data_IF_186959472248
#
_entry.id   IF_186959472248
#
_cell.length_a   1.000
_cell.length_b   1.000
_cell.length_c   1.000
_cell.angle_alpha   90.00
_cell.angle_beta   90.00
_cell.angle_gamma   90.00
#
_symmetry.space_group_name_H-M   'P 1'
#
loop_
_entity.id
_entity.type
_entity.pdbx_description
1 polymer ?
#
# COMPACT_ATOMS: atom_id res chain seq x y z
N UNK A 1 -22.29 14.60 40.32
CA UNK A 1 -21.24 13.77 40.10
C UNK A 1 -21.38 12.91 38.90
N UNK A 2 -22.77 12.71 38.46
CA UNK A 2 -23.16 11.95 37.01
C UNK A 2 -23.15 12.72 35.86
N UNK A 3 -23.55 14.19 36.26
CA UNK A 3 -23.62 15.11 35.59
C UNK A 3 -21.75 15.13 34.72
N UNK A 4 -21.18 15.38 35.54
CA UNK A 4 -19.39 16.02 35.30
C UNK A 4 -19.07 14.64 34.49
N UNK A 5 -18.96 13.10 34.57
CA UNK A 5 -18.79 12.28 34.00
C UNK A 5 -19.22 12.31 32.43
N UNK A 6 -20.45 12.61 32.57
CA UNK A 6 -21.24 12.29 31.30
C UNK A 6 -21.23 13.09 30.31
N UNK A 7 -20.42 14.28 30.64
CA UNK A 7 -19.90 15.69 29.58
C UNK A 7 -18.95 15.06 29.72
N UNK A 8 -17.92 15.16 30.25
CA UNK A 8 -16.54 14.67 30.02
C UNK A 8 -16.31 13.23 29.18
N UNK A 9 -17.28 12.44 29.25
CA UNK A 9 -17.18 11.51 28.16
C UNK A 9 -17.41 11.54 26.36
N UNK A 10 -18.70 12.82 26.91
CA UNK A 10 -19.37 13.46 25.43
C UNK A 10 -18.56 14.48 24.60
N UNK A 11 -17.54 15.28 25.57
CA UNK A 11 -16.10 16.10 25.14
C UNK A 11 -14.79 15.09 25.03
N UNK A 12 -14.55 13.68 25.27
CA UNK A 12 -13.72 13.01 24.66
C UNK A 12 -14.04 12.11 23.56
N UNK A 13 -15.53 11.78 23.39
CA UNK A 13 -15.74 11.44 22.29
C UNK A 13 -15.66 11.72 20.87
N UNK A 14 -16.07 13.70 21.05
CA UNK A 14 -15.92 14.97 19.74
C UNK A 14 -14.82 14.27 19.65
N UNK A 15 -13.38 14.81 20.71
CA UNK A 15 -12.27 14.64 19.86
C UNK A 15 -11.72 13.38 19.48
N UNK A 16 -12.17 11.80 19.93
CA UNK A 16 -11.74 10.64 19.18
C UNK A 16 -11.96 11.16 17.94
N UNK A 17 -13.40 11.22 18.02
CA UNK A 17 -13.81 11.57 16.46
C UNK A 17 -13.51 12.43 15.09
N UNK A 18 -13.05 13.57 16.28
CA UNK A 18 -12.35 14.21 15.12
C UNK A 18 -11.10 14.13 14.59
N UNK A 19 -10.51 12.82 15.65
CA UNK A 19 -8.67 12.63 15.47
C UNK A 19 -8.85 11.64 14.29
N UNK A 20 -10.16 10.50 14.22
CA UNK A 20 -9.98 9.43 13.26
C UNK A 20 -10.53 10.54 11.97
N UNK A 21 -11.92 11.20 12.29
CA UNK A 21 -12.70 12.27 10.84
C UNK A 21 -11.41 12.73 10.51
N UNK A 22 -10.40 13.65 10.95
CA UNK A 22 -9.66 14.47 10.45
C UNK A 22 -8.34 13.76 9.85
N UNK A 23 -8.28 12.40 10.29
CA UNK A 23 -7.06 11.66 9.41
C UNK A 23 -5.82 11.99 9.99
N UNK A 24 -6.14 12.30 11.44
CA UNK A 24 -4.83 12.56 11.88
C UNK A 24 -4.05 11.23 12.55
N UNK A 25 -5.15 10.48 13.40
CA UNK A 25 -4.44 8.91 13.33
C UNK A 25 -3.72 8.39 12.55
N UNK A 26 -4.50 8.51 10.76
CA UNK A 26 -3.83 7.74 9.99
C UNK A 26 -2.61 8.60 9.40
N UNK A 27 -2.24 9.73 9.73
CA UNK A 27 -0.99 10.50 9.44
C UNK A 27 -0.33 9.80 10.18
N UNK A 28 -0.74 10.08 11.39
CA UNK A 28 0.03 9.56 12.85
C UNK A 28 0.73 8.01 12.58
N UNK A 29 -0.05 7.37 12.35
CA UNK A 29 0.20 6.08 11.63
C UNK A 29 1.83 5.67 10.62
N UNK A 30 1.14 6.58 9.56
CA UNK A 30 1.81 6.99 8.36
C UNK A 30 3.32 7.53 8.90
N UNK A 31 3.71 7.62 10.63
CA UNK A 31 5.53 8.41 10.64
C UNK A 31 5.69 7.25 11.40
N UNK A 32 5.33 6.30 11.34
CA UNK A 32 6.14 4.57 12.24
C UNK A 32 6.69 3.99 11.00
N UNK A 33 6.85 4.75 9.78
CA UNK A 33 8.13 4.25 8.74
C UNK A 33 8.52 6.12 8.52
N UNK A 34 9.09 6.77 9.28
CA UNK A 34 9.84 7.94 9.26
C UNK A 34 11.31 7.12 8.89
N UNK A 35 12.24 7.81 8.67
CA UNK A 35 13.80 7.30 8.60
C UNK A 35 14.52 7.79 10.14
N UNK A 36 13.36 8.82 10.60
CA UNK A 36 14.17 9.06 11.59
C UNK A 36 13.81 8.76 13.35
N UNK A 37 14.43 7.93 13.83
CA UNK A 37 14.37 7.22 15.04
C UNK A 37 13.74 7.96 15.57
N UNK A 38 13.49 9.21 16.24
CA UNK A 38 12.56 10.51 17.28
C UNK A 38 11.13 10.10 16.54
N UNK A 39 10.90 10.38 15.85
CA UNK A 39 9.77 10.22 14.55
C UNK A 39 8.96 8.77 15.00
N UNK A 40 9.84 7.84 14.60
CA UNK A 40 9.17 6.29 15.26
C UNK A 40 8.78 6.48 16.80
N UNK A 41 9.68 6.88 17.42
CA UNK A 41 9.46 6.66 19.33
C UNK A 41 8.17 7.39 19.06
N UNK A 42 8.01 8.75 19.01
CA UNK A 42 7.12 9.70 18.91
C UNK A 42 5.71 8.99 18.53
N UNK A 43 5.63 8.42 17.44
CA UNK A 43 4.40 7.90 16.64
C UNK A 43 4.09 6.86 17.66
N UNK A 44 4.92 5.78 17.80
CA UNK A 44 4.63 4.58 18.55
C UNK A 44 4.09 5.39 20.03
N UNK A 45 4.41 6.07 20.37
CA UNK A 45 4.40 6.64 22.03
C UNK A 45 2.61 7.09 21.71
N UNK A 46 2.52 8.04 21.34
CA UNK A 46 1.10 8.86 20.67
C UNK A 46 0.20 7.83 20.29
N UNK A 47 0.34 6.89 19.80
CA UNK A 47 -0.46 5.93 19.18
C UNK A 47 -1.10 4.99 19.90
N UNK A 48 -0.33 4.70 21.18
CA UNK A 48 -0.27 3.91 22.28
C UNK A 48 -1.14 4.93 23.20
N UNK A 49 -1.08 5.89 23.08
CA UNK A 49 -1.71 6.82 24.00
C UNK A 49 -3.10 6.93 23.80
N UNK A 50 -3.13 7.03 22.37
CA UNK A 50 -4.38 7.82 21.26
C UNK A 50 -5.46 6.30 21.67
N UNK A 51 -4.90 5.18 21.39
CA UNK A 51 -5.46 3.67 21.88
C UNK A 51 -5.92 3.60 23.35
N UNK A 52 -5.39 4.47 24.24
CA UNK A 52 -5.70 4.12 25.28
C UNK A 52 -7.16 4.82 25.58
N UNK A 53 -7.05 6.27 24.89
CA UNK A 53 -8.24 6.78 25.24
C UNK A 53 -9.55 6.59 24.31
N UNK A 54 -9.09 5.99 23.02
CA UNK A 54 -10.13 5.81 22.38
C UNK A 54 -10.72 4.38 23.54
N UNK A 55 -10.49 3.63 23.67
CA UNK A 55 -10.79 2.53 24.47
C UNK A 55 -11.75 2.88 25.75
N UNK A 56 -11.62 3.99 26.30
CA UNK A 56 -12.25 4.39 27.29
C UNK A 56 -13.44 5.62 26.68
N UNK A 57 -13.21 5.61 25.41
CA UNK A 57 -14.33 7.00 24.74
C UNK A 57 -15.66 5.48 24.07
N UNK A 58 -16.56 7.05 24.49
CA UNK A 58 -18.25 6.35 23.74
C UNK A 58 -18.30 6.34 21.77
N UNK A 59 -16.73 6.68 21.44
CA UNK A 59 -17.12 5.97 19.96
C UNK A 59 -17.85 4.95 19.58
N UNK A 60 -18.42 4.59 18.68
CA UNK A 60 -19.41 3.32 18.36
C UNK A 60 -18.30 2.09 17.81
N UNK A 61 -17.14 2.57 16.67
CA UNK A 61 -16.86 1.98 16.45
C UNK A 61 -15.12 1.77 17.04
N UNK A 62 -15.28 1.88 18.03
CA UNK A 62 -13.70 2.01 19.08
C UNK A 62 -13.21 1.10 19.04
N UNK A 63 -13.57 -0.31 19.42
CA UNK A 63 -12.82 -1.72 19.49
C UNK A 63 -12.40 -2.18 18.10
N UNK A 64 -12.65 -2.26 16.91
CA UNK A 64 -11.84 -2.56 16.00
C UNK A 64 -10.58 -1.60 15.49
N UNK A 65 -10.71 -0.39 15.45
CA UNK A 65 -9.57 0.84 15.46
C UNK A 65 -8.92 0.64 16.71
N UNK A 66 -9.40 0.68 17.55
CA UNK A 66 -8.22 0.37 18.77
C UNK A 66 -7.57 -1.03 18.28
N UNK A 67 -7.92 -1.87 18.31
CA UNK A 67 -7.72 -3.20 17.72
C UNK A 67 -6.28 -3.24 16.94
N UNK A 68 -6.82 -2.52 15.35
CA UNK A 68 -5.79 -2.17 14.50
C UNK A 68 -4.58 -1.17 15.37
N UNK A 69 -4.72 -0.39 15.55
CA UNK A 69 -4.39 0.69 16.37
C UNK A 69 -2.98 0.07 17.31
N UNK A 70 -3.46 -1.35 18.04
CA UNK A 70 -2.51 -1.89 18.75
C UNK A 70 -1.61 -2.64 18.36
N UNK A 71 -2.58 -3.55 17.15
CA UNK A 71 -1.56 -4.35 16.71
C UNK A 71 -0.60 -3.76 15.35
N UNK A 72 -0.85 -2.55 15.10
CA UNK A 72 0.52 -1.95 14.06
C UNK A 72 1.90 -1.37 15.33
N UNK A 73 1.21 -1.41 16.30
CA UNK A 73 1.75 -1.00 17.64
C UNK A 73 3.09 -1.76 17.82
N UNK A 74 2.64 -3.33 18.17
CA UNK A 74 3.30 -4.65 18.59
C UNK A 74 4.00 -4.72 17.23
N UNK A 75 3.32 -4.68 15.83
CA UNK A 75 3.95 -4.78 14.80
C UNK A 75 5.22 -3.59 14.60
N UNK A 76 5.19 -2.76 14.81
CA UNK A 76 6.21 -1.31 15.16
C UNK A 76 7.29 -1.27 15.99
N UNK A 77 7.11 -1.88 17.11
CA UNK A 77 8.16 -2.53 18.41
C UNK A 77 9.06 -2.89 18.07
N UNK A 78 8.73 -4.39 17.23
CA UNK A 78 9.62 -5.02 16.82
C UNK A 78 10.73 -4.49 15.99
N UNK A 79 10.52 -3.47 15.28
CA UNK A 79 11.83 -2.95 14.58
C UNK A 79 12.40 -1.73 14.89
N UNK A 80 11.32 -0.92 15.52
CA UNK A 80 11.52 0.45 15.75
C UNK A 80 12.95 1.17 15.90
N UNK A 81 13.69 0.62 16.96
CA UNK A 81 15.08 0.93 17.00
C UNK A 81 16.12 1.26 16.33
N UNK A 82 15.70 0.15 15.40
CA UNK A 82 16.71 -0.68 14.07
C UNK A 82 16.14 0.36 13.04
N UNK A 83 15.03 -0.28 12.53
CA UNK A 83 14.88 0.35 11.06
C UNK A 83 13.46 0.95 11.16
N UNK A 84 12.70 1.61 10.24
CA UNK A 84 11.50 2.10 10.00
C UNK A 84 10.65 0.92 9.27
N UNK A 85 9.34 1.11 9.96
CA UNK A 85 8.31 -0.23 9.72
C UNK A 85 8.32 -0.17 8.21
N UNK A 86 8.13 -1.22 7.36
CA UNK A 86 8.08 -0.90 6.23
C UNK A 86 6.50 -0.06 5.65
N UNK A 87 6.81 0.87 4.60
CA UNK A 87 5.49 1.47 4.52
C UNK A 87 4.38 0.99 3.89
N UNK A 88 4.39 -0.12 3.04
CA UNK A 88 3.00 -0.90 2.96
C UNK A 88 2.60 -1.28 4.16
N UNK A 89 2.95 -1.46 5.29
CA UNK A 89 2.03 -1.67 6.39
C UNK A 89 1.91 -0.92 7.52
N UNK A 90 2.42 0.13 7.41
CA UNK A 90 2.24 1.80 7.51
C UNK A 90 1.00 2.63 7.06
N UNK A 91 1.01 2.20 5.33
CA UNK A 91 -0.13 2.21 4.35
C UNK A 91 -1.32 1.66 4.53
N UNK A 92 -0.97 0.49 4.82
CA UNK A 92 -2.73 -0.60 4.97
C UNK A 92 -3.04 -0.06 6.32
N UNK A 93 -2.46 0.31 7.32
CA UNK A 93 -2.86 0.77 8.49
C UNK A 93 -3.70 1.59 8.58
N UNK A 94 -2.82 2.95 7.94
CA UNK A 94 -3.16 4.39 7.91
C UNK A 94 -5.04 4.33 6.75
N UNK A 95 -5.01 3.58 6.18
CA UNK A 95 -6.28 3.28 5.05
C UNK A 95 -7.24 2.70 5.61
N UNK A 96 -6.48 1.32 6.29
CA UNK A 96 -7.73 0.43 7.50
C UNK A 96 -8.56 1.21 8.28
N UNK A 97 -7.96 2.71 8.86
CA UNK A 97 -8.84 3.27 9.79
C UNK A 97 -9.94 3.97 9.53
N UNK A 98 -10.24 4.65 9.02
CA UNK A 98 -11.63 4.81 7.50
C UNK A 98 -12.39 4.30 7.52
N UNK A 99 -11.48 2.91 6.94
CA UNK A 99 -12.95 1.38 6.96
C UNK A 99 -13.23 0.61 8.08
N UNK A 100 -12.79 0.93 9.22
CA UNK A 100 -12.92 0.50 10.58
C UNK A 100 -13.78 1.13 11.42
N UNK A 101 -13.79 2.37 10.70
CA UNK A 101 -15.05 3.51 11.24
C UNK A 101 -15.89 3.60 10.73
N UNK A 102 -16.61 3.12 9.58
CA UNK A 102 -17.68 2.82 8.93
C UNK A 102 -18.29 1.21 8.16
N UNK A 103 -18.70 0.77 9.44
CA UNK A 103 -19.35 -1.37 9.62
C UNK A 103 -19.83 -1.22 7.80
N UNK A 104 -20.58 0.06 6.84
CA UNK A 104 -20.88 -0.44 5.94
C UNK A 104 -20.25 -0.39 5.02
N UNK A 105 -18.78 -0.17 5.09
CA UNK A 105 -17.68 0.10 3.93
C UNK A 105 -17.48 -1.29 3.17
N UNK A 106 -17.07 -1.85 2.24
CA UNK A 106 -16.93 -2.94 1.44
C UNK A 106 -16.18 -3.78 1.78
N UNK A 107 -15.27 -3.00 2.38
CA UNK A 107 -14.09 -3.84 3.07
C UNK A 107 -13.71 -4.17 4.20
N UNK A 108 -14.87 -3.78 5.11
CA UNK A 108 -14.82 -4.31 6.53
C UNK A 108 -14.91 -5.43 6.82
N UNK A 109 -15.65 -6.42 6.29
CA UNK A 109 -15.28 -8.11 7.07
C UNK A 109 -13.88 -8.46 6.52
N UNK A 110 -13.28 -7.90 5.23
CA UNK A 110 -11.69 -8.60 5.16
C UNK A 110 -10.90 -7.99 5.76
N UNK A 111 -10.90 -6.32 6.29
CA UNK A 111 -10.19 -6.12 7.52
C UNK A 111 -9.98 -7.04 8.80
N UNK A 112 -11.63 -7.19 9.15
CA UNK A 112 -12.08 -7.42 10.33
C UNK A 112 -11.64 -8.86 10.49
N UNK A 113 -11.60 -9.71 9.21
CA UNK A 113 -10.71 -10.67 8.90
C UNK A 113 -9.59 -11.03 9.27
N UNK A 114 -8.69 -10.12 8.65
CA UNK A 114 -7.08 -9.94 8.98
C UNK A 114 -6.92 -9.86 10.53
N UNK A 115 -7.32 -8.59 10.98
CA UNK A 115 -7.34 -8.53 12.58
C UNK A 115 -7.25 -10.24 13.36
N UNK A 116 -8.30 -11.21 13.18
CA UNK A 116 -8.98 -11.89 13.63
C UNK A 116 -7.61 -12.87 13.17
N UNK A 117 -6.50 -12.69 12.71
CA UNK A 117 -5.35 -13.77 12.48
C UNK A 117 -4.06 -14.00 13.57
N UNK A 118 -3.89 -12.99 14.15
CA UNK A 118 -3.15 -12.42 15.53
C UNK A 118 -2.69 -11.31 15.34
N UNK A 119 -1.98 -11.05 16.63
CA UNK A 119 -1.91 -9.65 17.10
C UNK A 119 -0.40 -9.10 16.49
N UNK A 120 0.09 -9.41 15.67
CA UNK A 120 0.80 -9.01 15.03
C UNK A 120 1.05 -9.35 13.54
N UNK A 121 1.85 -8.37 12.46
CA UNK A 121 1.75 -8.83 11.30
C UNK A 121 3.03 -9.03 10.67
N UNK A 122 3.50 -9.90 9.84
CA UNK A 122 4.71 -10.19 9.06
C UNK A 122 5.21 -8.75 8.14
N UNK A 123 6.00 -8.53 8.26
CA UNK A 123 6.47 -7.09 7.97
C UNK A 123 7.07 -7.35 6.22
N UNK A 124 7.02 -8.24 5.75
CA UNK A 124 7.76 -8.71 4.76
C UNK A 124 6.36 -9.14 4.10
N UNK A 125 5.10 -8.86 4.32
CA UNK A 125 3.66 -9.47 3.82
C UNK A 125 3.29 -7.91 2.88
N UNK A 126 2.53 -8.16 2.03
CA UNK A 126 0.89 -7.19 1.49
C UNK A 126 -0.09 -7.52 2.29
N UNK A 127 -0.47 -6.40 3.32
CA UNK A 127 -1.81 -7.25 3.68
C UNK A 127 -2.94 -7.11 3.04
N UNK A 128 -3.77 -8.27 3.00
CA UNK A 128 -5.23 -7.99 1.88
C UNK A 128 -4.70 -7.97 0.20
N UNK A 129 -3.56 -8.11 -0.04
CA UNK A 129 -3.59 -7.90 -1.47
C UNK A 129 -3.84 -9.36 -2.24
N UNK A 130 -3.48 -10.23 -2.05
CA UNK A 130 -4.16 -11.77 -2.43
C UNK A 130 -5.56 -11.71 -2.13
N UNK A 131 -6.14 -11.33 -0.88
CA UNK A 131 -7.28 -11.88 -0.61
C UNK A 131 -8.32 -10.34 -1.30
N UNK A 132 -7.58 -9.31 -1.90
CA UNK A 132 -8.60 -8.73 -2.58
C UNK A 132 -8.60 -9.09 -4.08
N UNK A 133 -7.61 -9.47 -4.51
CA UNK A 133 -7.13 -9.97 -5.97
C UNK A 133 -7.84 -11.15 -6.12
N UNK A 134 -7.37 -11.95 -5.47
CA UNK A 134 -7.55 -13.56 -5.59
C UNK A 134 -9.07 -14.33 -5.24
N UNK A 135 -9.60 -13.71 -4.10
CA UNK A 135 -10.68 -14.08 -3.74
C UNK A 135 -11.79 -13.39 -4.32
N UNK A 136 -12.85 -13.92 -4.12
CA UNK A 136 -14.37 -12.92 -4.20
C UNK A 136 -14.43 -11.79 -3.29
N UNK A 137 -15.09 -10.88 -3.72
CA UNK A 137 -15.23 -9.30 -2.57
C UNK A 137 -16.22 -10.35 -1.40
N UNK A 138 -16.28 -9.32 -1.04
CA UNK A 138 -18.03 -9.60 0.58
C UNK A 138 -18.67 -9.02 0.45
N UNK A 139 -19.15 -8.31 -0.61
CA UNK A 139 -20.47 -7.84 -0.78
C UNK A 139 -20.65 -7.84 -2.55
N UNK A 140 -21.72 -8.06 -3.33
CA UNK A 140 -21.99 -8.38 -4.66
C UNK A 140 -21.30 -6.67 -5.51
N UNK A 141 -20.84 -6.42 -6.49
CA UNK A 141 -20.09 -5.78 -7.40
C UNK A 141 -19.01 -4.89 -6.59
N UNK A 142 -18.81 -5.43 -5.14
CA UNK A 142 -17.58 -4.05 -4.62
C UNK A 142 -16.04 -4.94 -5.39
N UNK A 143 -15.84 -5.60 -6.14
CA UNK A 143 -14.37 -6.18 -6.56
C UNK A 143 -13.70 -4.70 -6.91
N UNK A 144 -13.91 -3.82 -7.74
CA UNK A 144 -13.82 -2.31 -8.08
C UNK A 144 -13.45 -1.24 -7.01
N UNK A 145 -14.41 -1.63 -6.04
CA UNK A 145 -13.93 -0.69 -4.84
C UNK A 145 -12.92 -1.44 -4.03
N UNK A 146 -12.96 -2.67 -3.82
CA UNK A 146 -11.63 -2.89 -2.89
C UNK A 146 -10.19 -2.83 -3.90
N UNK A 147 -10.74 -3.09 -5.18
CA UNK A 147 -9.22 -3.10 -6.21
C UNK A 147 -8.65 -2.20 -6.08
N UNK A 148 -9.73 -0.81 -6.01
CA UNK A 148 -9.31 0.71 -5.64
C UNK A 148 -8.75 1.49 -4.79
N UNK A 149 -8.99 0.62 -3.69
CA UNK A 149 -8.76 0.72 -2.81
C UNK A 149 -7.21 -0.11 -2.10
N UNK A 150 -7.30 -0.87 -2.83
CA UNK A 150 -5.65 -1.68 -2.69
C UNK A 150 -5.00 -1.05 -3.48
N UNK A 151 -5.21 -0.59 -4.46
CA UNK A 151 -4.14 0.36 -5.61
C UNK A 151 -4.05 1.66 -5.07
N UNK A 152 -4.24 2.52 -3.59
CA UNK A 152 -4.44 3.33 -3.32
C UNK A 152 -3.21 3.13 -2.33
N UNK A 153 -3.48 2.55 -1.46
CA UNK A 153 -2.83 2.21 -0.48
C UNK A 153 -1.39 1.76 -0.71
N UNK A 154 -1.25 0.69 -1.95
CA UNK A 154 -0.38 0.33 -2.19
C UNK A 154 0.63 1.36 -2.89
N UNK A 155 -0.30 2.44 -3.72
CA UNK A 155 0.56 4.06 -4.42
C UNK A 155 1.31 4.29 -2.87
N UNK A 156 0.57 4.70 -1.90
CA UNK A 156 1.18 5.14 -0.46
C UNK A 156 1.98 4.82 0.00
N UNK A 157 2.08 3.11 0.22
CA UNK A 157 2.86 2.16 0.53
C UNK A 157 4.54 1.98 0.05
N UNK A 158 4.31 2.29 -1.45
CA UNK A 158 5.61 2.22 -2.05
C UNK A 158 6.67 3.52 -2.11
N UNK A 159 7.56 3.72 -1.31
CA UNK A 159 8.78 4.74 -1.32
C UNK A 159 9.54 4.34 -1.31
N UNK A 160 10.47 3.64 -0.16
CA UNK A 160 11.82 3.14 -0.03
C UNK A 160 12.17 1.99 -1.14
N UNK A 161 13.49 1.77 -0.78
CA UNK A 161 14.07 0.15 -1.63
C UNK A 161 13.34 -0.24 -1.12
N UNK A 162 13.19 -0.76 0.02
CA UNK A 162 12.94 -2.22 1.42
C UNK A 162 11.67 -2.07 0.76
N UNK A 163 10.41 -1.37 0.56
CA UNK A 163 9.21 -1.31 0.32
C UNK A 163 9.45 -1.74 -1.68
N UNK A 164 10.24 -1.85 -1.97
CA UNK A 164 9.90 -2.26 -3.55
C UNK A 164 10.79 -3.68 -3.30
N UNK A 165 11.96 -4.05 -2.51
CA UNK A 165 12.13 -5.42 -2.25
C UNK A 165 10.90 -6.65 -2.03
N UNK A 166 9.83 -5.74 -0.92
CA UNK A 166 8.50 -6.30 -0.63
C UNK A 166 7.67 -6.42 -1.86
N UNK A 167 7.45 -5.80 -2.56
CA UNK A 167 6.79 -5.70 -4.01
C UNK A 167 7.28 -6.15 -4.81
N UNK A 168 8.52 -6.54 -5.28
CA UNK A 168 9.22 -7.43 -6.00
C UNK A 168 8.96 -8.95 -5.13
N UNK A 169 9.55 -9.19 -3.95
CA UNK A 169 9.22 -10.95 -3.43
C UNK A 169 7.78 -10.91 -3.60
N UNK A 170 6.41 -10.10 -3.53
CA UNK A 170 5.40 -10.40 -3.80
C UNK A 170 4.82 -10.60 -5.07
N UNK A 171 5.35 -10.27 -5.88
CA UNK A 171 4.81 -10.29 -7.30
C UNK A 171 4.12 -8.96 -7.31
N UNK A 172 3.75 -8.10 -6.62
CA UNK A 172 3.19 -7.02 -6.61
C UNK A 172 3.06 -6.82 -8.05
N UNK A 173 3.49 -6.29 -9.12
CA UNK A 173 3.95 -5.86 -10.33
C UNK A 173 3.01 -6.73 -11.69
N UNK A 174 3.57 -7.84 -11.39
CA UNK A 174 3.05 -9.35 -12.16
C UNK A 174 1.21 -9.29 -11.88
N UNK A 175 1.17 -8.90 -10.59
CA UNK A 175 -0.69 -8.83 -10.47
C UNK A 175 -1.04 -7.50 -11.15
N UNK A 176 -0.46 -6.23 -11.08
CA UNK A 176 -0.73 -5.18 -11.38
C UNK A 176 -0.78 -4.97 -13.19
N UNK A 177 0.34 -5.92 -13.50
CA UNK A 177 0.19 -5.82 -15.05
C UNK A 177 -0.83 -6.30 -15.69
N UNK A 178 -1.26 -7.75 -14.58
CA UNK A 178 -2.53 -8.46 -14.96
C UNK A 178 -3.85 -7.54 -15.08
N UNK A 179 -3.89 -7.24 -14.26
CA UNK A 179 -5.10 -6.36 -13.84
C UNK A 179 -5.52 -5.43 -14.73
N UNK A 180 -4.43 -4.90 -15.35
CA UNK A 180 -4.21 -3.71 -16.42
C UNK A 180 -5.36 -4.42 -17.88
N UNK A 181 -4.92 -5.82 -18.21
CA UNK A 181 -5.52 -6.62 -19.40
C UNK A 181 -6.97 -6.67 -18.87
N UNK A 182 -7.34 -6.70 -18.26
CA UNK A 182 -8.93 -6.48 -18.05
C UNK A 182 -9.71 -5.52 -18.96
N UNK A 183 -10.50 -6.40 -19.95
CA UNK A 183 -10.89 -5.59 -20.61
C UNK A 183 -12.20 -4.68 -19.80
N UNK A 184 -12.70 -4.79 -18.31
CA UNK A 184 -13.80 -4.22 -18.04
C UNK A 184 -13.37 -3.31 -17.07
N UNK A 185 -12.26 -3.20 -16.69
CA UNK A 185 -11.74 -2.08 -15.73
C UNK A 185 -12.75 -1.07 -15.50
N UNK A 186 -12.89 -0.94 -14.21
CA UNK A 186 -13.27 0.47 -13.75
C UNK A 186 -13.04 1.78 -13.92
N UNK A 187 -12.86 2.82 -14.69
CA UNK A 187 -12.53 3.81 -14.75
C UNK A 187 -11.49 4.34 -13.28
N UNK A 188 -10.22 4.88 -14.50
CA UNK A 188 -9.28 5.07 -13.04
C UNK A 188 -8.36 4.38 -12.90
N UNK A 189 -8.49 2.79 -12.95
CA UNK A 189 -7.59 1.56 -12.36
C UNK A 189 -6.65 1.56 -13.10
N UNK A 190 -6.82 1.75 -14.24
CA UNK A 190 -5.33 2.10 -15.39
C UNK A 190 -4.34 3.70 -15.04
N UNK A 191 -4.87 4.90 -14.56
CA UNK A 191 -4.25 5.38 -14.03
C UNK A 191 -3.95 5.01 -12.60
N UNK A 192 -4.20 4.24 -12.05
CA UNK A 192 -3.35 4.24 -10.38
C UNK A 192 -2.26 3.10 -11.01
N UNK A 193 -2.54 2.29 -11.64
CA UNK A 193 -1.67 1.19 -12.12
C UNK A 193 -0.27 1.98 -12.91
N UNK A 194 -0.56 2.79 -13.62
CA UNK A 194 0.50 3.80 -14.19
C UNK A 194 1.14 4.89 -13.24
N UNK A 195 0.70 5.77 -12.29
CA UNK A 195 1.41 5.91 -11.25
C UNK A 195 2.03 4.98 -9.84
N UNK A 196 1.85 4.08 -9.72
CA UNK A 196 2.52 2.64 -9.34
C UNK A 196 3.57 2.43 -10.13
N UNK A 197 3.91 2.33 -11.15
CA UNK A 197 4.82 2.29 -12.00
C UNK A 197 5.56 2.91 -12.23
N UNK A 198 5.06 4.77 -12.53
CA UNK A 198 5.88 5.99 -11.76
C UNK A 198 6.46 5.62 -10.94
N UNK A 199 5.71 6.06 -9.41
CA UNK A 199 6.44 5.72 -8.04
C UNK A 199 7.58 4.52 -8.06
N UNK A 200 7.56 3.99 -8.67
CA UNK A 200 8.95 2.66 -8.82
C UNK A 200 9.61 3.03 -9.53
N UNK A 201 9.56 3.71 -10.79
CA UNK A 201 10.44 4.35 -11.33
C UNK A 201 11.45 5.47 -10.78
N UNK A 202 11.10 6.11 -9.48
CA UNK A 202 11.57 7.39 -8.56
C UNK A 202 12.52 6.57 -7.49
N UNK A 203 12.22 4.94 -7.43
CA UNK A 203 12.83 4.21 -6.30
C UNK A 203 14.22 3.96 -6.50
N UNK A 204 15.32 3.61 -5.98
CA UNK A 204 16.86 3.28 -6.42
C UNK A 204 16.80 1.83 -6.60
N UNK A 205 17.00 1.16 -7.98
CA UNK A 205 17.31 0.31 -8.61
C UNK A 205 15.48 -0.26 -9.05
N UNK A 206 14.92 0.33 -9.10
CA UNK A 206 13.10 0.33 -9.18
C UNK A 206 12.79 -0.09 -10.54
N UNK A 207 13.44 0.86 -11.22
CA UNK A 207 13.47 0.50 -12.71
C UNK A 207 14.13 -0.39 -13.70
N UNK A 208 15.30 -0.80 -13.15
CA UNK A 208 15.83 -2.20 -13.28
C UNK A 208 15.42 -3.37 -13.13
N UNK A 209 14.59 -3.58 -11.96
CA UNK A 209 13.54 -4.33 -11.35
C UNK A 209 12.69 -4.97 -11.98
N UNK A 210 11.94 -3.43 -12.84
CA UNK A 210 10.61 -3.89 -12.96
C UNK A 210 11.00 -4.35 -15.34
N UNK A 211 12.24 -3.41 -15.46
CA UNK A 211 13.29 -4.66 -16.62
C UNK A 211 13.40 -5.86 -16.29
N UNK A 212 14.06 -5.86 -15.22
CA UNK A 212 14.69 -7.48 -15.27
C UNK A 212 14.08 -8.57 -14.36
N UNK A 213 13.20 -8.15 -13.83
CA UNK A 213 11.85 -9.08 -13.11
C UNK A 213 10.81 -8.96 -13.39
N UNK A 214 10.26 -8.24 -14.40
CA UNK A 214 8.85 -8.28 -14.32
C UNK A 214 8.21 -7.68 -16.24
N UNK A 215 9.71 -7.73 -16.92
CA UNK A 215 9.13 -7.59 -17.80
C UNK A 215 7.99 -6.43 -18.45
N UNK A 216 8.66 -5.26 -17.72
CA UNK A 216 8.26 -4.32 -17.93
C UNK A 216 8.25 -3.87 -19.39
N UNK A 217 9.20 -3.74 -19.88
CA UNK A 217 9.45 -2.97 -21.62
C UNK A 217 8.82 -3.69 -21.95
N UNK A 218 8.46 -5.38 -22.13
CA UNK A 218 8.11 -5.75 -23.26
C UNK A 218 6.56 -5.58 -23.09
N UNK A 219 5.86 -5.41 -21.96
CA UNK A 219 4.13 -5.24 -21.41
C UNK A 219 4.15 -3.75 -21.76
N UNK A 220 4.71 -2.96 -21.72
CA UNK A 220 4.62 -1.24 -22.53
C UNK A 220 4.52 -1.55 -23.91
N UNK A 221 5.55 -2.30 -24.51
CA UNK A 221 5.54 -2.13 -26.20
C UNK A 221 3.91 -2.55 -26.55
N UNK A 222 3.84 -4.15 -26.29
CA UNK A 222 2.54 -4.79 -26.48
C UNK A 222 1.23 -3.89 -25.52
N UNK A 223 1.09 -3.36 -25.07
CA UNK A 223 0.01 -1.93 -24.63
C UNK A 223 0.00 -0.98 -25.83
N UNK A 224 1.12 -0.34 -26.58
CA UNK A 224 1.31 1.08 -27.20
C UNK A 224 1.13 0.28 -27.98
N UNK A 225 0.90 -0.97 -28.69
CA UNK A 225 0.56 -1.81 -30.02
C UNK A 225 -1.16 -1.94 -30.33
N UNK A 226 -0.94 -1.94 -29.31
CA UNK A 226 -3.01 -2.14 -28.75
C UNK A 226 -3.42 -0.76 -28.48
N UNK A 227 -2.92 0.06 -29.27
CA UNK A 227 -3.35 1.84 -28.91
C UNK A 227 -3.56 2.47 -27.79
N UNK A 228 -2.80 1.77 -26.63
CA UNK A 228 -2.92 2.31 -25.45
C UNK A 228 -1.52 3.82 -25.46
N UNK A 229 -2.69 5.24 -25.76
CA UNK A 229 -1.56 6.32 -24.65
C UNK A 229 -0.35 6.80 -25.06
N UNK A 230 -0.20 7.85 -24.88
CA UNK A 230 1.09 8.38 -24.52
C UNK A 230 1.77 8.23 -22.97
N UNK A 231 0.80 8.35 -22.31
CA UNK A 231 1.25 8.04 -20.67
C UNK A 231 2.62 6.72 -21.00
N UNK A 232 1.97 5.69 -21.38
CA UNK A 232 2.80 4.65 -21.38
C UNK A 232 4.13 4.79 -21.86
N UNK A 233 4.05 5.73 -23.65
CA UNK A 233 5.81 5.84 -23.76
C UNK A 233 6.40 7.09 -23.09
N UNK A 234 5.69 8.32 -22.11
CA UNK A 234 6.79 8.17 -21.33
C UNK A 234 7.49 7.37 -20.19
N UNK A 235 6.37 6.41 -19.36
CA UNK A 235 6.72 5.77 -18.90
C UNK A 235 8.07 4.65 -19.36
N UNK A 236 7.43 4.45 -20.41
CA UNK A 236 8.90 3.97 -21.19
C UNK A 236 10.48 4.14 -21.26
N UNK A 237 9.71 5.91 -21.61
CA UNK A 237 11.22 6.55 -21.82
C UNK A 237 11.84 6.75 -20.42
N UNK A 238 11.22 6.93 -18.93
CA UNK A 238 11.51 7.20 -17.74
C UNK A 238 12.24 5.57 -17.09
N UNK A 239 11.95 4.77 -17.46
CA UNK A 239 12.05 3.51 -17.29
C UNK A 239 13.78 3.30 -17.51
N UNK A 240 14.29 3.62 -18.78
CA UNK A 240 15.38 3.25 -19.77
C UNK A 240 15.97 4.35 -19.14
N UNK A 241 15.79 5.26 -18.54
CA UNK A 241 16.98 7.14 -18.35
C UNK A 241 16.96 6.34 -17.14
N UNK A 242 16.31 5.86 -15.87
CA UNK A 242 16.22 5.60 -14.28
C UNK A 242 17.06 3.96 -14.01
N UNK A 243 17.12 3.07 -15.33
CA UNK A 243 17.58 1.76 -14.98
C UNK A 243 18.88 2.25 -15.44
N UNK A 244 19.81 1.10 -14.39
CA UNK A 244 21.30 0.56 -14.39
C UNK A 244 21.19 -0.57 -15.77
N UNK A 245 21.98 0.52 -16.64
CA UNK A 245 22.56 0.29 -18.41
C UNK A 245 23.35 -1.27 -18.65
N UNK A 246 24.47 -0.89 -17.00
CA UNK A 246 25.01 -2.51 -17.46
C UNK A 246 24.36 -3.57 -17.28
N UNK A 247 23.36 -3.00 -15.77
CA UNK A 247 22.79 -4.67 -15.20
C UNK A 247 21.67 -4.95 -16.06
N UNK A 248 21.04 -4.47 -17.19
CA UNK A 248 20.13 -4.42 -17.71
C UNK A 248 21.01 -4.99 -19.29
N UNK A 249 22.25 -4.81 -19.77
CA UNK A 249 22.33 -5.35 -20.32
C UNK A 249 23.35 -6.87 -19.97
N UNK A 250 23.50 -6.85 -19.24
CA UNK A 250 23.84 -8.08 -18.50
C UNK A 250 23.09 -9.03 -18.40
N UNK A 251 21.94 -8.85 -18.05
CA UNK A 251 20.71 -9.31 -18.13
C UNK A 251 20.16 -9.95 -19.54
N UNK A 252 20.13 -9.03 -20.13
CA UNK A 252 19.82 -9.24 -21.73
C UNK A 252 20.18 -10.17 -22.20
N UNK A 253 21.96 -10.44 -21.87
CA UNK A 253 22.55 -11.11 -22.74
C UNK A 253 22.87 -12.81 -22.03
N UNK A 254 21.61 -12.93 -21.01
CA UNK A 254 21.79 -14.34 -20.45
C UNK A 254 19.77 -14.47 -20.84
N UNK A 255 19.48 -13.34 -21.38
CA UNK A 255 17.89 -14.23 -21.99
C UNK A 255 18.27 -14.42 -23.71
N UNK A 256 17.97 -15.90 -23.91
CA UNK A 256 18.83 -16.05 -24.76
C UNK A 256 17.28 -16.14 -25.58
N UNK A 257 17.17 -14.91 -26.86
CA UNK A 257 15.90 -14.23 -27.48
C UNK A 257 16.33 -14.24 -28.74
N UNK A 258 16.25 -15.22 -29.56
CA UNK A 258 16.13 -15.54 -30.58
C UNK A 258 15.57 -14.32 -31.86
N UNK A 259 14.75 -13.32 -31.30
CA UNK A 259 13.75 -12.77 -31.71
C UNK A 259 13.29 -11.64 -31.16
N UNK A 260 14.31 -11.05 -30.23
CA UNK A 260 13.37 -9.95 -29.31
C UNK A 260 14.98 -8.98 -30.05
N UNK A 261 15.53 -9.33 -30.14
CA UNK A 261 16.81 -8.43 -30.85
C UNK A 261 17.01 -7.85 -31.94
N UNK A 262 16.03 -7.45 -32.63
CA UNK A 262 15.86 -6.28 -33.42
C UNK A 262 15.89 -4.94 -32.67
N UNK A 263 14.66 -5.09 -31.77
CA UNK A 263 14.62 -3.19 -31.42
C UNK A 263 14.77 -3.59 -30.22
N UNK A 264 14.88 -4.39 -29.00
CA UNK A 264 15.39 -3.63 -27.78
C UNK A 264 16.64 -3.03 -27.39
N UNK A 265 17.64 -3.16 -28.50
CA UNK A 265 19.01 -2.11 -28.36
C UNK A 265 19.30 -1.53 -29.11
N UNK A 266 18.44 -1.31 -30.25
CA UNK A 266 18.58 -0.09 -31.40
C UNK A 266 18.07 1.08 -30.75
N UNK A 267 18.22 1.16 -29.09
CA UNK A 267 17.69 3.01 -28.68
C UNK A 267 19.09 3.41 -27.94
#
# INVERSE_FOLDING_TARGET
MLEDTDTRAADSSSLVKWVIEGGHAAALVMLLSSELLSVRKEAVTNISKFAAKLKDSAFEEKDQVWLLLSEVVETAKKCTDQEPLPTVISAFASHAIPVLSDPLHRLYPKINNFLSQGPMWEADKIPLMYKILDEPPSFDDAYYQETNWLLTYLLAGLRSPADMAIYRKRRAFEKLLSIWNNAYLAPGVRDKILRLLFRATTIEGGSTTLITRFSAMTWIEAQVALGTGMSLKALMERILESSDKQRVRKWSKGVNVGVVKADIMKF
#
